data_IF_742743512051
#
_entry.id   IF_742743512051
#
_cell.length_a   1.000
_cell.length_b   1.000
_cell.length_c   1.000
_cell.angle_alpha   90.00
_cell.angle_beta   90.00
_cell.angle_gamma   90.00
#
_symmetry.space_group_name_H-M   'P 1'
#
loop_
_entity.id
_entity.type
_entity.pdbx_description
1 polymer ?
#
# COMPACT_ATOMS: atom_id res chain seq x y z
N UNK A 1 -3.23 3.74 16.92
CA UNK A 1 -2.59 2.12 16.18
C UNK A 1 -2.87 2.68 14.54
N UNK A 2 -1.93 1.97 14.03
CA UNK A 2 -1.69 2.38 12.34
C UNK A 2 -2.75 2.06 11.38
N UNK A 3 -2.82 2.85 10.37
CA UNK A 3 -3.74 1.99 9.44
C UNK A 3 -3.73 1.34 8.61
N UNK A 4 -2.27 0.10 8.51
CA UNK A 4 -1.43 -0.95 8.77
C UNK A 4 -0.56 -1.25 9.86
N UNK A 5 -1.12 -2.79 9.62
CA UNK A 5 -0.06 -3.53 10.44
C UNK A 5 0.73 -4.73 9.61
N UNK A 6 2.14 -4.72 10.17
CA UNK A 6 2.90 -6.16 9.59
C UNK A 6 3.93 -6.37 10.91
N UNK A 7 3.29 -8.19 10.26
CA UNK A 7 4.32 -8.94 11.42
C UNK A 7 4.90 -10.26 10.82
N UNK A 8 5.73 -10.33 10.50
CA UNK A 8 7.00 -11.63 10.51
C UNK A 8 6.88 -12.98 10.97
N UNK A 9 6.77 -13.84 10.34
CA UNK A 9 5.77 -15.24 10.59
C UNK A 9 6.99 -16.20 9.73
N UNK A 10 8.01 -16.43 10.01
CA UNK A 10 9.48 -17.51 9.15
C UNK A 10 9.23 -16.37 8.33
N UNK A 11 9.32 -16.90 6.86
CA UNK A 11 9.74 -16.34 5.85
C UNK A 11 8.53 -15.27 5.01
N UNK A 12 7.29 -15.45 6.27
CA UNK A 12 6.22 -14.78 5.57
C UNK A 12 5.71 -13.39 6.32
N UNK A 13 5.54 -12.22 5.25
CA UNK A 13 5.43 -11.28 5.79
C UNK A 13 3.61 -11.05 5.78
N UNK A 14 3.06 -11.02 6.83
CA UNK A 14 1.83 -10.05 6.91
C UNK A 14 1.00 -9.10 7.08
N UNK A 15 0.85 -8.42 5.66
CA UNK A 15 0.42 -6.90 6.15
C UNK A 15 -1.05 -6.96 5.91
N UNK A 16 -1.77 -6.04 7.23
CA UNK A 16 -3.19 -6.61 7.67
C UNK A 16 -3.68 -5.32 7.50
N UNK A 17 -4.75 -4.54 6.44
CA UNK A 17 -5.23 -3.11 6.55
C UNK A 17 -6.12 -2.93 7.72
N UNK A 18 -5.73 -2.07 8.26
CA UNK A 18 -6.44 -1.48 9.85
C UNK A 18 -7.56 -0.99 9.82
N UNK A 19 -8.30 -0.17 8.65
CA UNK A 19 -9.52 0.65 8.78
C UNK A 19 -10.50 0.27 8.39
N UNK A 20 -10.90 -0.76 9.23
CA UNK A 20 -12.42 -1.24 9.04
C UNK A 20 -13.79 -0.44 8.79
N UNK A 21 -13.85 0.78 9.58
CA UNK A 21 -14.58 1.43 9.47
C UNK A 21 -15.13 1.99 7.80
N UNK A 22 -14.03 2.20 7.16
CA UNK A 22 -14.01 2.88 5.71
C UNK A 22 -13.50 1.53 5.13
N UNK A 23 -13.93 0.24 5.54
CA UNK A 23 -13.38 -0.97 4.63
C UNK A 23 -12.46 -1.28 3.65
N UNK A 24 -11.12 -0.38 4.74
CA UNK A 24 -10.07 -0.52 3.75
C UNK A 24 -10.57 0.44 3.14
N UNK A 25 -10.64 1.56 2.41
CA UNK A 25 -10.66 2.53 1.55
C UNK A 25 -9.57 3.05 1.29
N UNK A 26 -8.30 3.00 0.13
CA UNK A 26 -7.12 3.86 0.52
C UNK A 26 -7.11 4.91 0.23
N UNK A 27 -7.10 5.73 1.74
CA UNK A 27 -6.61 7.08 1.37
C UNK A 27 -4.92 7.62 1.92
N UNK A 28 -4.45 8.55 1.48
CA UNK A 28 -3.41 8.78 1.95
C UNK A 28 -2.80 8.46 2.93
N UNK A 29 -2.77 8.30 4.12
CA UNK A 29 -2.17 7.85 5.20
C UNK A 29 -1.98 6.04 5.03
N UNK A 30 -2.86 5.82 4.44
CA UNK A 30 -2.81 4.42 4.50
C UNK A 30 -1.98 3.77 3.27
N UNK A 31 -2.39 4.33 2.35
CA UNK A 31 -1.03 4.39 0.90
C UNK A 31 0.30 4.45 1.28
N UNK A 32 0.66 5.72 2.15
CA UNK A 32 1.97 5.69 2.98
C UNK A 32 2.27 4.91 3.63
N UNK A 33 1.60 4.06 4.76
CA UNK A 33 1.78 3.07 5.43
C UNK A 33 2.05 1.70 4.69
N UNK A 34 1.08 1.72 3.52
CA UNK A 34 1.50 0.28 2.27
C UNK A 34 2.95 0.69 2.21
N UNK A 35 2.63 1.96 1.60
CA UNK A 35 4.38 1.75 1.06
C UNK A 35 5.28 1.73 1.50
N UNK A 36 5.59 2.11 3.10
CA UNK A 36 6.86 1.69 4.59
C UNK A 36 6.81 0.07 4.52
N UNK A 37 5.53 -0.44 4.67
CA UNK A 37 5.97 -1.91 4.57
C UNK A 37 6.16 -2.84 3.42
N UNK A 38 5.89 -2.39 2.30
CA UNK A 38 6.91 -2.82 1.07
C UNK A 38 8.09 -2.49 1.14
N UNK A 39 8.71 -1.31 1.29
CA UNK A 39 10.10 -1.10 1.62
C UNK A 39 10.61 -1.89 2.42
N UNK A 40 10.37 -2.32 3.86
CA UNK A 40 10.63 -3.34 4.50
C UNK A 40 10.45 -4.47 3.97
N UNK A 41 9.30 -4.69 3.27
CA UNK A 41 9.60 -6.26 2.85
C UNK A 41 10.17 -6.58 1.89
N UNK A 42 10.77 -6.07 1.02
CA UNK A 42 11.76 -6.28 -0.17
C UNK A 42 13.26 -5.89 0.43
N UNK A 43 13.09 -4.70 1.64
CA UNK A 43 14.51 -4.59 2.16
C UNK A 43 15.47 -6.19 2.67
N UNK A 44 14.08 -6.96 3.26
CA UNK A 44 14.31 -8.13 4.57
C UNK A 44 14.43 -9.07 3.26
N UNK A 45 15.78 -9.73 3.22
CA UNK A 45 16.13 -10.61 2.81
C UNK A 45 15.83 -12.30 3.59
N UNK A 46 15.07 -12.06 4.86
CA UNK A 46 14.07 -13.23 5.34
C UNK A 46 12.72 -13.49 5.07
N UNK A 47 12.55 -12.83 4.15
CA UNK A 47 10.99 -13.06 3.48
C UNK A 47 11.00 -13.07 1.95
N UNK A 48 10.29 -14.02 1.91
CA UNK A 48 9.91 -14.25 0.66
C UNK A 48 8.48 -14.36 -0.32
N UNK A 49 7.17 -14.35 0.91
CA UNK A 49 6.39 -13.93 0.54
C UNK A 49 5.61 -12.89 1.45
N UNK A 50 4.47 -12.58 0.92
CA UNK A 50 3.73 -11.19 1.72
C UNK A 50 2.10 -11.71 1.37
N UNK A 51 1.49 -11.80 2.25
CA UNK A 51 -0.25 -12.06 2.45
C UNK A 51 -0.65 -10.74 2.93
N UNK A 52 -1.17 -10.38 2.07
CA UNK A 52 -2.05 -8.92 2.06
C UNK A 52 -3.42 -9.00 2.73
N UNK A 53 -3.96 -8.86 3.79
CA UNK A 53 -5.43 -9.04 4.05
C UNK A 53 -5.74 -7.69 5.30
N UNK A 54 -7.29 -7.59 5.34
CA UNK A 54 -7.89 -6.74 5.96
C UNK A 54 -8.80 -6.95 7.09
N UNK A 55 -8.46 -6.26 8.53
CA UNK A 55 -9.65 -6.87 9.62
C UNK A 55 -10.66 -6.52 9.48
N UNK A 56 -11.36 -7.57 9.76
CA UNK A 56 -13.22 -6.82 10.15
C UNK A 56 -13.79 -7.77 8.71
N UNK A 57 -14.76 -6.85 8.13
CA UNK A 57 -15.57 -7.48 6.89
C UNK A 57 -15.48 -7.46 6.05
N UNK A 58 -14.15 -6.90 5.23
CA UNK A 58 -14.00 -6.70 3.91
C UNK A 58 -11.91 -6.30 4.15
N UNK A 59 -11.80 -6.93 2.67
CA UNK A 59 -10.42 -6.89 2.95
C UNK A 59 -9.81 -5.27 1.59
N UNK A 60 -10.54 -4.81 0.90
CA UNK A 60 -10.34 -3.43 0.57
C UNK A 60 -11.40 -3.08 -0.39
N UNK A 61 -11.86 -1.88 -0.14
CA UNK A 61 -12.78 -1.17 -1.09
C UNK A 61 -12.56 -0.43 -2.54
N UNK A 62 -10.78 -0.53 -2.36
CA UNK A 62 -10.36 0.29 -3.27
C UNK A 62 -10.26 1.68 -3.10
N UNK A 63 -10.24 2.83 -3.76
CA UNK A 63 -9.39 4.21 -3.74
C UNK A 63 -10.98 5.03 -2.87
N UNK A 64 -10.02 5.81 -1.80
CA UNK A 64 -10.82 6.49 -1.25
C UNK A 64 -11.42 7.78 -1.86
N UNK A 65 -12.56 7.67 -2.41
CA UNK A 65 -13.25 8.79 -3.35
C UNK A 65 -13.52 10.03 -2.52
N UNK A 66 -13.76 9.48 -1.27
CA UNK A 66 -14.31 11.04 -0.33
C UNK A 66 -12.83 11.58 -0.64
N UNK A 67 -11.54 11.15 0.21
CA UNK A 67 -10.75 11.51 0.08
C UNK A 67 -9.74 12.36 -1.21
N UNK A 68 -10.17 11.76 -2.14
CA UNK A 68 -9.30 11.94 -3.53
C UNK A 68 -9.65 12.92 -4.15
N UNK A 69 -11.61 12.53 -4.48
CA UNK A 69 -12.43 13.73 -5.21
C UNK A 69 -12.24 15.03 -5.31
N UNK A 70 -12.04 15.82 -3.86
CA UNK A 70 -11.87 17.08 -3.39
C UNK A 70 -10.19 17.61 -4.11
N UNK A 71 -9.20 16.61 -3.85
CA UNK A 71 -8.03 16.87 -4.49
C UNK A 71 -7.89 16.96 -5.81
N UNK A 72 -8.69 15.97 -6.85
CA UNK A 72 -8.50 16.08 -8.26
C UNK A 72 -9.31 16.83 -8.99
N UNK A 73 -10.86 17.71 -7.96
CA UNK A 73 -11.67 18.35 -8.78
C UNK A 73 -10.87 20.02 -9.59
N UNK A 74 -9.72 19.97 -8.87
CA UNK A 74 -8.69 21.17 -9.62
C UNK A 74 -7.36 20.82 -10.75
N UNK A 75 -7.06 19.19 -10.25
CA UNK A 75 -5.76 19.00 -10.98
C UNK A 75 -5.63 19.11 -11.68
N UNK A 76 -4.50 19.22 -12.63
CA UNK A 76 -3.77 19.54 -13.65
C UNK A 76 -3.20 18.65 -14.03
N UNK A 77 -3.36 18.27 -15.73
CA UNK A 77 -2.36 17.43 -16.28
C UNK A 77 -0.89 17.06 -15.88
N UNK A 78 -0.53 18.16 -15.34
CA UNK A 78 0.97 18.32 -14.94
C UNK A 78 1.05 18.08 -13.46
N UNK A 79 -0.16 17.97 -12.91
CA UNK A 79 -0.29 17.30 -11.45
C UNK A 79 -0.49 15.92 -11.43
N UNK A 80 -0.54 15.29 -12.29
CA UNK A 80 -0.81 13.63 -12.97
C UNK A 80 0.70 13.56 -12.63
N UNK A 81 1.31 14.26 -13.34
CA UNK A 81 2.82 14.18 -13.93
C UNK A 81 3.76 13.92 -12.66
N UNK A 82 3.21 14.69 -11.85
CA UNK A 82 4.09 14.89 -10.49
C UNK A 82 4.24 13.75 -9.23
N UNK A 83 3.01 12.86 -9.41
CA UNK A 83 2.50 12.13 -8.63
C UNK A 83 2.82 10.46 -9.50
N UNK A 84 3.74 10.46 -10.27
CA UNK A 84 4.01 8.92 -10.96
C UNK A 84 4.46 8.27 -10.81
N UNK A 85 5.42 8.68 -9.63
CA UNK A 85 6.08 7.56 -8.64
C UNK A 85 5.09 6.90 -7.73
N UNK A 86 3.89 7.50 -7.48
CA UNK A 86 2.72 7.21 -6.53
C UNK A 86 1.14 7.19 -6.92
N UNK A 87 1.44 6.91 -8.18
CA UNK A 87 0.82 7.06 -9.17
C UNK A 87 -1.05 8.06 -8.87
N UNK A 88 -2.12 8.03 -9.26
CA UNK A 88 -3.46 8.35 -8.83
C UNK A 88 -4.54 7.26 -8.24
N UNK A 89 -4.90 7.90 -7.12
CA UNK A 89 -5.59 7.15 -6.21
C UNK A 89 -5.69 6.08 -5.35
N UNK A 90 -4.51 5.23 -5.05
CA UNK A 90 -3.59 4.36 -4.27
C UNK A 90 -3.79 3.27 -5.37
N UNK A 91 -3.19 2.67 -4.22
CA UNK A 91 -2.77 1.10 -4.99
C UNK A 91 -2.15 -0.01 -3.56
N UNK A 92 -2.47 -1.22 -4.13
CA UNK A 92 -2.24 -2.60 -3.13
C UNK A 92 -0.74 -2.73 -3.22
N UNK A 93 -0.23 -2.53 -4.01
CA UNK A 93 1.16 -2.83 -4.82
C UNK A 93 1.90 -1.59 -5.45
N UNK A 94 1.10 -0.90 -5.44
CA UNK A 94 1.85 0.33 -6.11
C UNK A 94 3.26 1.11 -6.07
N UNK A 95 3.76 0.93 -7.61
CA UNK A 95 5.56 1.62 -7.38
C UNK A 95 6.40 0.85 -6.62
N UNK A 96 5.57 -0.21 -6.08
CA UNK A 96 6.85 -1.45 -5.43
C UNK A 96 6.32 -2.97 -6.23
N UNK A 97 5.96 -2.75 -7.58
CA UNK A 97 5.65 -3.77 -8.82
C UNK A 97 6.55 -4.71 -8.93
N UNK A 98 8.28 -4.54 -8.76
CA UNK A 98 8.97 -5.13 -8.49
C UNK A 98 10.04 -5.00 -7.22
N UNK A 99 9.33 -6.41 -6.73
CA UNK A 99 10.28 -6.55 -5.55
C UNK A 99 11.45 -7.44 -5.84
N UNK A 100 12.42 -7.21 -5.50
CA UNK A 100 13.46 -8.17 -5.94
C UNK A 100 13.96 -8.40 -4.86
N UNK A 101 13.96 -10.09 -4.86
CA UNK A 101 14.95 -10.42 -3.54
C UNK A 101 16.56 -10.31 -3.64
N UNK A 102 17.65 -9.89 -3.19
CA UNK A 102 18.83 -9.37 -3.52
C UNK A 102 19.33 -10.86 -3.26
N UNK A 103 18.86 -12.36 -3.26
CA UNK A 103 19.25 -13.20 -3.63
C UNK A 103 19.27 -13.57 -5.20
N UNK A 104 18.51 -12.72 -6.10
CA UNK A 104 17.94 -13.34 -7.27
C UNK A 104 18.52 -11.68 -8.05
N UNK A 105 19.98 -11.23 -7.43
CA UNK A 105 20.14 -9.98 -8.22
C UNK A 105 21.89 -11.00 -8.99
N UNK A 106 22.35 -10.28 -9.88
CA UNK A 106 23.14 -11.15 -10.73
C UNK A 106 24.40 -10.55 -10.56
#
# INVERSE_FOLDING_TARGET
MGSVLFEKRNRIGYITLNRPEALHALNDELNDALWDVWAEFNADNALDVAIVTGTGKAFCSGADLKSFIPRWEHAKMLDVRKNVAREIGGGITRGQHRIRSQSLQP
#
